data_IF_026685173512
#
_entry.id   IF_026685173512
#
_cell.length_a   1.000
_cell.length_b   1.000
_cell.length_c   1.000
_cell.angle_alpha   90.00
_cell.angle_beta   90.00
_cell.angle_gamma   90.00
#
_symmetry.space_group_name_H-M   'P 1'
#
loop_
_entity.id
_entity.type
_entity.pdbx_description
1 polymer ?
#
# COMPACT_ATOMS: atom_id res chain seq x y z
N UNK A 1 -6.35 1.39 -46.73
CA UNK A 1 -5.53 1.85 -46.42
C UNK A 1 -5.95 2.92 -45.47
N UNK A 2 -6.88 3.64 -44.88
CA UNK A 2 -7.48 4.79 -44.96
C UNK A 2 -6.67 5.32 -43.13
N UNK A 3 -5.40 6.17 -43.37
CA UNK A 3 -4.42 6.56 -42.08
C UNK A 3 -5.48 7.35 -41.52
N UNK A 4 -6.02 7.85 -40.69
CA UNK A 4 -6.72 8.46 -39.85
C UNK A 4 -4.99 9.66 -39.18
N UNK A 5 -5.20 10.89 -39.94
CA UNK A 5 -4.29 11.57 -39.22
C UNK A 5 -4.80 12.25 -37.82
N UNK A 6 -4.44 11.90 -36.88
CA UNK A 6 -4.98 12.71 -35.41
C UNK A 6 -4.07 13.94 -35.75
N UNK A 7 -5.37 14.95 -35.73
CA UNK A 7 -5.51 16.53 -35.88
C UNK A 7 -5.36 16.55 -34.29
N UNK A 8 -3.82 17.04 -34.44
CA UNK A 8 -3.93 17.77 -32.54
C UNK A 8 -4.60 18.86 -32.56
N UNK A 9 -5.69 18.68 -31.89
CA UNK A 9 -5.92 19.89 -31.30
C UNK A 9 -5.68 21.16 -31.05
N UNK A 10 -5.69 22.30 -31.51
CA UNK A 10 -4.88 23.38 -31.01
C UNK A 10 -5.06 23.63 -29.76
N UNK A 11 -3.83 24.26 -28.80
CA UNK A 11 -3.79 24.31 -27.27
C UNK A 11 -4.03 25.25 -27.38
N UNK A 12 -5.72 25.67 -26.99
CA UNK A 12 -6.60 27.01 -26.80
C UNK A 12 -5.69 27.96 -26.04
N UNK A 13 -5.56 29.30 -26.17
CA UNK A 13 -4.45 29.77 -25.69
C UNK A 13 -6.27 30.53 -24.26
N UNK A 14 -5.79 30.32 -22.98
CA UNK A 14 -6.51 30.99 -22.17
C UNK A 14 -6.96 32.31 -22.16
N UNK A 15 -7.73 32.35 -21.93
CA UNK A 15 -8.30 34.40 -22.42
C UNK A 15 -8.90 34.89 -21.35
N UNK A 16 -8.50 36.33 -20.79
CA UNK A 16 -8.57 36.72 -19.59
C UNK A 16 -10.32 36.52 -18.99
N UNK A 17 -11.13 36.19 -20.51
CA UNK A 17 -12.29 36.06 -20.67
C UNK A 17 -13.01 35.13 -19.91
N UNK A 18 -12.40 33.97 -20.59
CA UNK A 18 -12.76 32.90 -19.54
C UNK A 18 -12.26 32.53 -18.36
N UNK A 19 -10.80 33.24 -17.93
CA UNK A 19 -10.84 33.41 -16.49
C UNK A 19 -11.80 33.96 -15.53
N UNK A 20 -12.22 35.25 -16.35
CA UNK A 20 -13.42 35.83 -15.45
C UNK A 20 -14.53 35.15 -15.77
N UNK A 21 -15.50 34.20 -16.23
CA UNK A 21 -16.51 33.20 -16.42
C UNK A 21 -16.25 32.36 -15.45
N UNK A 22 -14.90 31.65 -15.15
CA UNK A 22 -15.06 30.65 -14.13
C UNK A 22 -14.01 31.54 -12.74
N UNK A 23 -14.96 32.65 -12.21
CA UNK A 23 -14.64 33.23 -10.91
C UNK A 23 -15.02 32.40 -10.14
N UNK A 24 -15.95 31.62 -10.02
CA UNK A 24 -16.24 30.69 -8.81
C UNK A 24 -15.47 29.20 -8.60
N UNK A 25 -15.20 29.04 -9.71
CA UNK A 25 -13.83 27.59 -9.63
C UNK A 25 -13.28 27.97 -9.35
N UNK A 26 -12.45 29.47 -9.80
CA UNK A 26 -11.23 29.70 -9.22
C UNK A 26 -11.31 30.37 -7.81
N UNK A 27 -12.14 30.77 -7.09
CA UNK A 27 -12.46 31.31 -5.94
C UNK A 27 -12.06 29.98 -5.59
N UNK A 28 -12.82 28.53 -5.24
CA UNK A 28 -12.57 27.55 -4.54
C UNK A 28 -11.30 26.91 -4.93
N UNK A 29 -10.46 27.27 -5.76
CA UNK A 29 -9.53 26.66 -6.35
C UNK A 29 -8.36 27.30 -5.36
N UNK A 30 -8.36 28.66 -5.33
CA UNK A 30 -7.40 29.41 -4.56
C UNK A 30 -7.57 29.22 -3.14
N UNK A 31 -9.11 28.64 -2.37
CA UNK A 31 -9.28 27.96 -1.24
C UNK A 31 -8.50 26.68 -1.17
N UNK A 32 -8.34 25.49 -2.14
CA UNK A 32 -8.09 24.77 -1.71
C UNK A 32 -6.22 24.56 -1.93
N UNK A 33 -5.68 25.95 -2.95
CA UNK A 33 -4.66 25.87 -2.92
C UNK A 33 -3.88 26.54 -1.76
N UNK A 34 -4.39 27.73 -1.08
CA UNK A 34 -4.13 28.48 -0.10
C UNK A 34 -4.26 27.32 1.15
N UNK A 35 -5.35 26.54 1.41
CA UNK A 35 -4.63 25.32 2.30
C UNK A 35 -3.88 24.24 1.99
N UNK A 36 -3.53 23.83 1.05
CA UNK A 36 -2.57 23.19 0.54
C UNK A 36 -1.33 23.75 0.74
N UNK A 37 -0.86 24.86 0.95
CA UNK A 37 0.43 26.13 0.83
C UNK A 37 0.28 25.88 2.76
N UNK A 38 -0.14 26.35 3.44
CA UNK A 38 -0.51 26.51 4.98
C UNK A 38 -0.12 25.13 5.29
N UNK A 39 -1.10 24.18 5.13
CA UNK A 39 -1.11 22.81 6.20
C UNK A 39 0.12 21.84 5.40
N UNK A 40 0.05 21.66 4.01
CA UNK A 40 1.42 20.83 3.68
C UNK A 40 2.84 21.62 3.04
N UNK A 41 3.01 23.22 2.44
CA UNK A 41 4.12 23.55 2.31
C UNK A 41 4.54 24.23 2.99
N UNK A 42 3.85 24.84 3.92
CA UNK A 42 4.58 26.01 5.12
C UNK A 42 5.42 24.82 6.02
N UNK A 43 4.73 23.59 6.54
CA UNK A 43 5.48 23.01 7.01
C UNK A 43 6.84 22.05 7.05
N UNK A 44 6.57 22.34 5.65
CA UNK A 44 8.10 21.74 5.37
C UNK A 44 9.41 22.66 5.37
N UNK A 45 9.06 24.07 5.57
CA UNK A 45 10.07 25.25 6.32
C UNK A 45 10.79 24.49 7.51
N UNK A 46 9.87 23.66 8.35
CA UNK A 46 10.08 22.63 9.09
C UNK A 46 11.75 22.16 9.03
N UNK A 47 11.51 21.17 8.05
CA UNK A 47 13.20 20.80 7.22
C UNK A 47 14.32 21.18 7.70
N UNK A 48 14.44 22.98 8.05
CA UNK A 48 15.22 23.57 8.27
C UNK A 48 15.87 22.88 9.65
N UNK A 49 15.27 23.11 10.63
CA UNK A 49 15.84 22.35 11.95
C UNK A 49 16.84 20.91 11.54
N UNK A 50 16.69 20.05 10.73
CA UNK A 50 17.71 19.38 10.47
C UNK A 50 19.25 19.73 10.37
N UNK A 51 19.74 20.90 9.56
CA UNK A 51 20.85 21.86 9.76
C UNK A 51 21.08 22.16 10.87
N UNK A 52 20.19 22.52 11.68
CA UNK A 52 20.60 23.31 13.14
C UNK A 52 20.56 22.70 14.42
N UNK A 53 21.04 23.18 15.14
CA UNK A 53 21.14 23.15 16.78
C UNK A 53 19.69 23.60 17.43
N UNK A 54 18.81 23.48 16.72
CA UNK A 54 17.89 23.94 17.34
C UNK A 54 17.18 23.91 18.68
N UNK A 55 17.06 24.91 19.17
CA UNK A 55 16.44 25.30 20.51
C UNK A 55 14.61 26.16 20.04
N UNK A 56 13.96 25.48 21.10
CA UNK A 56 12.29 25.78 20.96
C UNK A 56 12.55 27.05 21.65
N UNK A 57 13.26 27.92 22.48
CA UNK A 57 13.10 28.75 22.53
C UNK A 57 13.46 29.92 21.86
N UNK A 58 14.24 29.37 21.19
CA UNK A 58 15.26 30.77 19.52
C UNK A 58 14.51 30.25 18.82
N UNK A 59 13.56 29.01 18.56
CA UNK A 59 13.38 29.12 17.43
C UNK A 59 13.94 28.92 15.99
N UNK A 60 13.68 28.61 14.32
CA UNK A 60 13.98 28.16 13.69
C UNK A 60 14.66 29.53 12.91
N UNK A 61 14.98 30.57 13.31
CA UNK A 61 15.60 32.01 12.62
C UNK A 61 16.87 32.64 13.69
N UNK A 62 16.88 32.00 15.06
CA UNK A 62 18.30 32.36 15.72
C UNK A 62 18.90 30.94 16.52
N UNK A 63 18.30 29.77 15.82
CA UNK A 63 19.10 28.58 16.24
C UNK A 63 20.75 28.50 15.51
N UNK A 64 21.45 27.70 16.30
CA UNK A 64 22.66 28.09 15.51
C UNK A 64 22.92 26.69 14.31
N UNK A 65 22.97 27.12 13.05
CA UNK A 65 23.60 26.32 11.86
C UNK A 65 25.04 25.59 12.47
N UNK A 66 24.27 24.10 12.05
CA UNK A 66 25.47 23.31 12.24
C UNK A 66 25.34 22.71 11.27
N UNK A 67 24.94 22.75 9.89
CA UNK A 67 25.11 22.03 8.56
C UNK A 67 24.82 20.56 8.72
N UNK A 68 25.84 19.85 8.15
CA UNK A 68 25.42 18.25 8.20
C UNK A 68 25.81 17.34 9.34
N UNK A 69 26.03 17.73 11.02
CA UNK A 69 26.70 16.98 12.16
C UNK A 69 25.51 16.50 12.39
N UNK A 70 24.04 17.15 12.46
CA UNK A 70 22.96 15.76 12.60
C UNK A 70 22.94 15.01 12.26
N UNK A 71 23.11 14.94 11.02
CA UNK A 71 22.87 13.87 10.20
C UNK A 71 24.31 12.81 10.04
N UNK A 72 25.34 13.01 10.34
CA UNK A 72 26.39 12.53 11.00
C UNK A 72 26.20 11.61 11.95
N UNK A 73 25.51 12.59 13.26
CA UNK A 73 25.43 11.30 14.45
C UNK A 73 24.26 10.70 14.13
N UNK A 74 23.29 11.32 13.35
CA UNK A 74 22.33 10.07 13.16
C UNK A 74 22.64 8.82 12.08
N UNK A 75 23.51 8.72 10.93
CA UNK A 75 24.00 7.79 10.65
C UNK A 75 24.72 7.08 11.31
N UNK A 76 25.21 7.57 12.31
CA UNK A 76 26.63 6.75 13.22
C UNK A 76 25.46 5.79 13.92
N UNK A 77 24.63 6.48 14.49
CA UNK A 77 23.40 5.48 15.38
C UNK A 77 22.96 4.34 14.33
N UNK A 78 23.58 2.99 15.56
CA UNK A 78 23.18 1.79 15.10
C UNK A 78 22.00 1.41 15.48
N UNK A 79 20.91 2.37 16.06
CA UNK A 79 19.58 2.06 16.24
C UNK A 79 18.83 2.67 15.08
N UNK A 80 19.04 3.83 14.78
CA UNK A 80 18.79 4.47 13.09
C UNK A 80 19.34 3.45 11.79
N UNK A 81 20.55 3.05 11.75
CA UNK A 81 20.68 2.46 10.88
C UNK A 81 19.84 1.13 10.65
N UNK A 82 19.54 0.12 12.10
CA UNK A 82 18.81 -0.78 12.35
C UNK A 82 16.88 -0.19 11.95
N UNK A 83 16.64 0.60 12.36
CA UNK A 83 15.45 1.23 11.65
C UNK A 83 15.31 1.19 10.30
N UNK A 84 16.02 1.93 9.56
CA UNK A 84 16.17 1.94 8.34
C UNK A 84 15.97 0.45 7.54
N UNK A 85 16.97 -0.41 7.74
CA UNK A 85 17.11 -1.69 7.35
C UNK A 85 16.20 -1.97 7.42
N UNK A 86 15.29 -2.47 8.70
CA UNK A 86 13.92 -2.89 8.72
C UNK A 86 12.95 -2.32 8.30
N UNK A 87 12.61 -1.16 8.07
CA UNK A 87 11.71 -0.47 7.47
C UNK A 87 11.92 -0.63 5.93
N UNK A 88 12.87 -0.70 5.20
CA UNK A 88 13.34 -0.89 3.85
C UNK A 88 12.94 -2.18 3.30
N UNK A 89 13.22 -3.20 4.35
CA UNK A 89 13.10 -4.79 4.33
C UNK A 89 11.62 -5.27 4.20
N UNK A 90 10.70 -4.57 5.56
CA UNK A 90 9.25 -4.60 5.85
C UNK A 90 8.22 -4.04 4.41
N UNK A 91 9.24 -3.02 3.48
CA UNK A 91 8.34 -2.18 2.72
C UNK A 91 8.53 -3.43 1.75
N UNK A 92 10.08 -3.46 1.34
CA UNK A 92 10.25 -4.94 0.40
C UNK A 92 9.30 -5.94 0.41
N UNK A 93 9.16 -6.75 1.37
CA UNK A 93 8.44 -8.32 1.87
C UNK A 93 6.97 -7.31 1.86
N UNK A 94 6.14 -6.60 2.58
CA UNK A 94 4.98 -6.02 1.91
C UNK A 94 4.92 -6.08 0.13
N UNK A 95 5.79 -5.35 -0.57
CA UNK A 95 5.48 -5.01 -1.56
C UNK A 95 5.39 -6.08 -2.50
N UNK A 96 6.20 -6.79 -2.15
CA UNK A 96 5.93 -7.99 -3.31
C UNK A 96 5.28 -9.25 -2.65
N UNK A 97 5.23 -9.55 -1.72
CA UNK A 97 4.29 -10.70 -1.05
C UNK A 97 2.40 -9.95 -1.56
N UNK A 98 2.20 -8.65 -1.28
CA UNK A 98 1.20 -8.32 -1.48
C UNK A 98 0.54 -7.93 -3.06
N UNK A 99 1.83 -7.61 -3.54
CA UNK A 99 1.72 -7.95 -4.86
C UNK A 99 1.41 -9.00 -5.68
N UNK A 100 2.23 -9.93 -5.27
CA UNK A 100 2.08 -11.82 -6.20
C UNK A 100 1.13 -12.21 -5.78
N UNK A 101 0.51 -12.15 -4.23
CA UNK A 101 -0.68 -12.69 -3.58
C UNK A 101 -2.11 -12.42 -4.30
N UNK A 102 -2.12 -10.68 -4.40
CA UNK A 102 -3.32 -10.13 -4.95
C UNK A 102 -3.42 -10.05 -6.26
N UNK A 103 -2.64 -10.43 -6.99
CA UNK A 103 -2.71 -11.45 -8.95
C UNK A 103 -2.92 -12.12 -8.83
N UNK A 104 -2.53 -13.06 -7.81
CA UNK A 104 -2.69 -14.51 -8.16
C UNK A 104 -4.07 -14.63 -7.16
N UNK A 105 -4.68 -14.07 -5.92
CA UNK A 105 -6.08 -14.00 -6.18
C UNK A 105 -7.18 -13.20 -6.96
N UNK A 106 -6.59 -12.37 -7.15
CA UNK A 106 -7.60 -11.97 -8.49
C UNK A 106 -7.92 -12.86 -9.81
N UNK A 107 -6.50 -13.70 -10.17
CA UNK A 107 -7.07 -14.82 -11.24
C UNK A 107 -7.88 -15.49 -10.60
N UNK A 108 -7.58 -16.07 -9.76
CA UNK A 108 -8.40 -17.55 -8.63
C UNK A 108 -9.90 -16.98 -8.79
N UNK A 109 -9.90 -15.49 -8.58
CA UNK A 109 -11.17 -15.08 -8.22
C UNK A 109 -12.10 -15.04 -9.95
N UNK A 110 -11.36 -14.76 -10.75
CA UNK A 110 -11.89 -14.74 -12.03
C UNK A 110 -12.15 -16.44 -12.81
N UNK A 111 -11.23 -17.06 -12.30
CA UNK A 111 -11.62 -18.52 -12.29
C UNK A 111 -13.36 -18.90 -12.04
N UNK A 112 -13.84 -18.06 -10.91
CA UNK A 112 -15.15 -19.29 -10.30
C UNK A 112 -15.98 -18.57 -11.07
N UNK A 113 -16.92 -19.26 -11.42
CA UNK A 113 -17.84 -19.70 -12.57
C UNK A 113 -18.89 -19.02 -11.92
N UNK A 114 -19.31 -19.68 -10.91
CA UNK A 114 -20.21 -19.28 -9.95
C UNK A 114 -20.69 -18.07 -9.58
N UNK A 115 -21.45 -17.06 -9.92
CA UNK A 115 -21.55 -15.38 -9.41
C UNK A 115 -22.00 -15.51 -8.16
N UNK A 116 -22.57 -16.24 -7.50
CA UNK A 116 -22.86 -16.62 -6.08
C UNK A 116 -21.64 -16.68 -5.02
N UNK A 117 -20.94 -17.83 -6.00
CA UNK A 117 -19.91 -18.19 -4.74
C UNK A 117 -18.75 -17.16 -4.87
N UNK A 118 -18.45 -16.72 -6.39
CA UNK A 118 -17.27 -15.41 -6.72
C UNK A 118 -17.75 -14.24 -5.70
N UNK A 119 -19.09 -13.78 -5.56
CA UNK A 119 -19.66 -12.49 -4.68
C UNK A 119 -19.22 -12.92 -3.18
N UNK A 120 -19.40 -14.17 -3.06
CA UNK A 120 -19.34 -14.48 -1.23
C UNK A 120 -17.79 -14.40 -1.20
N UNK A 121 -17.17 -15.42 -1.72
CA UNK A 121 -15.64 -14.89 -1.76
C UNK A 121 -15.03 -13.42 -1.50
N UNK A 122 -15.76 -12.95 -2.47
CA UNK A 122 -14.92 -11.43 -2.73
C UNK A 122 -15.28 -10.61 -1.51
N UNK A 123 -16.56 -10.88 -0.86
CA UNK A 123 -16.78 -10.35 0.31
C UNK A 123 -16.16 -10.47 1.77
N UNK A 124 -15.78 -11.59 1.42
CA UNK A 124 -15.24 -12.25 2.85
C UNK A 124 -13.95 -12.13 2.91
N UNK A 125 -13.31 -11.88 1.78
CA UNK A 125 -11.51 -11.35 1.62
C UNK A 125 -11.81 -10.00 1.53
N UNK A 126 -12.60 -9.41 1.49
CA UNK A 126 -12.82 -7.77 1.59
C UNK A 126 -12.77 -7.08 2.82
N UNK A 127 -13.38 -8.16 3.37
CA UNK A 127 -13.76 -7.93 5.20
C UNK A 127 -12.69 -7.59 5.89
N UNK A 128 -11.35 -8.41 5.93
CA UNK A 128 -10.24 -8.21 6.85
C UNK A 128 -9.89 -6.66 6.96
N UNK A 129 -9.67 -5.87 5.57
CA UNK A 129 -9.25 -5.04 5.10
C UNK A 129 -9.86 -3.49 6.05
N UNK A 130 -11.29 -3.92 6.51
CA UNK A 130 -11.93 -2.46 7.37
C UNK A 130 -11.04 -2.47 8.58
N UNK A 131 -10.77 -3.71 9.36
CA UNK A 131 -10.75 -4.11 10.43
C UNK A 131 -9.35 -2.63 11.15
N UNK A 132 -9.07 -2.12 12.23
CA UNK A 132 -8.15 -1.36 12.44
C UNK A 132 -6.79 -2.27 12.84
N UNK A 133 -5.72 -2.04 12.32
CA UNK A 133 -4.43 -2.64 13.23
C UNK A 133 -4.31 -2.68 14.24
N UNK A 134 -4.91 -1.88 15.51
CA UNK A 134 -5.21 -2.43 16.65
C UNK A 134 -6.04 -3.39 16.70
N UNK A 135 -7.20 -4.02 16.50
CA UNK A 135 -8.10 -5.12 16.79
C UNK A 135 -7.46 -6.19 15.61
N UNK A 136 -6.46 -6.03 15.02
CA UNK A 136 -5.85 -6.97 13.82
C UNK A 136 -4.42 -7.68 14.68
N UNK A 137 -4.05 -6.92 15.34
CA UNK A 137 -2.71 -6.98 16.61
C UNK A 137 -3.33 -7.73 17.43
N UNK A 138 -4.39 -7.41 18.16
CA UNK A 138 -5.08 -7.77 19.43
C UNK A 138 -5.53 -9.35 19.02
N UNK A 139 -6.11 -9.99 17.92
CA UNK A 139 -6.20 -11.02 17.11
C UNK A 139 -5.08 -11.92 17.27
N UNK A 140 -4.11 -11.44 16.45
CA UNK A 140 -2.76 -12.00 16.66
C UNK A 140 -2.27 -12.63 17.39
N UNK A 141 -2.49 -11.66 18.83
CA UNK A 141 -1.45 -11.52 20.08
C UNK A 141 -2.44 -12.93 20.52
N UNK A 142 -4.24 -13.24 20.55
CA UNK A 142 -4.41 -13.92 21.01
C UNK A 142 -4.32 -15.14 20.55
N UNK A 143 -4.61 -15.52 19.16
CA UNK A 143 -4.27 -16.32 18.48
C UNK A 143 -2.25 -16.95 18.51
N UNK A 144 -1.83 -16.20 18.81
CA UNK A 144 0.16 -16.34 18.44
C UNK A 144 0.72 -16.98 20.28
N UNK A 145 -0.52 -16.34 21.05
CA UNK A 145 -0.02 -16.11 22.35
C UNK A 145 0.48 -18.07 22.99
N UNK A 146 0.90 -18.27 24.27
CA UNK A 146 1.64 -19.21 24.73
C UNK A 146 0.31 -20.36 24.68
N UNK A 147 -1.19 -19.94 25.01
CA UNK A 147 -2.09 -20.45 25.21
C UNK A 147 -3.32 -20.74 23.91
N UNK A 148 -2.79 -19.65 22.82
CA UNK A 148 -3.81 -19.50 21.49
C UNK A 148 -3.42 -20.41 20.86
N UNK A 149 -4.73 -20.21 20.42
CA UNK A 149 -5.25 -21.84 19.07
C UNK A 149 -4.16 -22.38 18.10
N UNK A 150 -3.51 -20.96 18.15
CA UNK A 150 -2.30 -21.97 16.80
C UNK A 150 -1.88 -22.77 17.63
N UNK A 151 -0.90 -22.75 19.08
CA UNK A 151 0.02 -23.60 19.79
C UNK A 151 -0.63 -24.67 19.90
N UNK A 152 -2.16 -24.47 20.50
CA UNK A 152 -2.96 -25.89 20.85
C UNK A 152 -3.31 -26.87 19.65
N UNK A 153 -3.25 -26.11 18.52
CA UNK A 153 -3.55 -26.99 16.66
C UNK A 153 -1.86 -27.67 16.84
N UNK A 154 -1.10 -26.87 16.87
CA UNK A 154 0.46 -27.37 16.41
C UNK A 154 0.54 -28.47 17.97
N UNK A 155 0.73 -28.16 19.05
CA UNK A 155 0.80 -29.22 19.91
C UNK A 155 -0.53 -30.69 19.84
N UNK A 156 -1.48 -30.50 19.18
CA UNK A 156 -1.85 -31.25 18.72
C UNK A 156 -2.26 -32.58 17.73
N UNK A 157 -1.28 -31.65 17.01
CA UNK A 157 -1.09 -32.23 15.94
C UNK A 157 0.48 -33.38 16.11
N UNK A 158 1.08 -32.97 16.96
CA UNK A 158 2.28 -33.48 17.10
C UNK A 158 3.75 -32.81 16.22
N UNK A 159 3.05 -31.53 16.10
CA UNK A 159 4.65 -30.33 15.01
C UNK A 159 4.94 -30.12 16.14
N UNK A 160 4.76 -29.49 17.48
CA UNK A 160 5.61 -29.25 18.44
C UNK A 160 5.35 -30.05 19.69
N UNK A 161 6.26 -30.33 20.23
CA UNK A 161 6.03 -30.73 21.66
C UNK A 161 5.98 -30.22 23.15
N UNK A 162 5.83 -28.53 22.44
CA UNK A 162 5.34 -27.62 23.65
C UNK A 162 4.89 -26.25 22.96
N UNK A 163 4.27 -25.86 23.77
CA UNK A 163 3.80 -24.14 23.29
C UNK A 163 5.05 -23.28 23.14
N UNK A 164 4.82 -22.64 21.86
CA UNK A 164 6.03 -21.66 21.08
C UNK A 164 5.28 -19.86 21.69
N UNK A 165 6.03 -19.63 22.24
CA UNK A 165 5.87 -17.85 22.59
C UNK A 165 6.59 -17.30 21.72
N UNK A 166 5.30 -16.93 20.03
CA UNK A 166 6.29 -16.15 19.31
C UNK A 166 6.29 -15.16 19.18
N UNK A 167 5.95 -14.14 19.76
CA UNK A 167 6.50 -12.55 20.27
C UNK A 167 7.63 -12.69 20.39
N UNK A 168 7.93 -13.39 21.84
CA UNK A 168 9.18 -13.22 22.03
C UNK A 168 10.29 -13.44 21.46
N UNK A 169 10.34 -13.55 19.66
CA UNK A 169 11.49 -14.75 19.36
C UNK A 169 11.58 -13.56 18.36
N UNK A 170 12.10 -12.43 17.63
CA UNK A 170 12.49 -11.63 16.73
C UNK A 170 12.56 -12.73 15.57
N UNK A 171 13.07 -13.99 15.24
CA UNK A 171 12.18 -14.46 13.79
C UNK A 171 11.60 -14.62 13.42
N UNK A 172 9.87 -14.37 14.59
CA UNK A 172 9.24 -14.46 13.97
C UNK A 172 8.04 -13.50 13.24
N UNK A 173 8.81 -12.22 13.62
CA UNK A 173 8.53 -10.75 13.65
C UNK A 173 8.07 -10.65 11.74
N UNK A 174 8.70 -11.03 11.20
CA UNK A 174 8.77 -11.14 9.57
C UNK A 174 7.76 -11.52 9.24
N UNK A 175 7.78 -13.29 9.48
CA UNK A 175 6.64 -13.79 9.12
C UNK A 175 5.08 -13.65 9.25
N UNK A 176 5.04 -13.17 10.59
CA UNK A 176 3.96 -12.42 10.92
C UNK A 176 3.45 -11.55 10.58
N UNK A 177 3.82 -10.33 10.48
CA UNK A 177 3.84 -9.49 9.87
C UNK A 177 3.21 -9.10 8.76
N UNK A 178 3.99 -10.37 7.68
CA UNK A 178 3.50 -10.44 6.18
C UNK A 178 2.62 -11.15 6.16
N UNK A 179 2.45 -12.12 6.84
CA UNK A 179 1.08 -13.17 6.96
C UNK A 179 0.04 -12.33 7.27
N UNK A 180 -0.10 -11.28 8.52
CA UNK A 180 -1.00 -10.12 8.97
C UNK A 180 -1.51 -9.34 7.80
N UNK A 181 -0.13 -8.58 7.01
CA UNK A 181 -0.55 -7.68 5.59
C UNK A 181 -1.10 -8.43 4.26
N UNK A 182 -0.72 -9.28 4.43
CA UNK A 182 -1.12 -10.52 3.35
C UNK A 182 -3.15 -10.90 3.65
N UNK A 183 -3.16 -11.36 5.21
CA UNK A 183 -4.48 -11.47 5.25
C UNK A 183 -5.50 -10.32 5.02
N UNK A 184 -5.02 -9.11 5.31
CA UNK A 184 -5.82 -8.12 5.85
C UNK A 184 -5.90 -7.25 4.42
N UNK A 185 -4.98 -7.51 3.42
CA UNK A 185 -5.10 -6.37 2.43
C UNK A 185 -4.97 -7.56 0.79
N UNK A 186 -4.85 -8.53 1.12
CA UNK A 186 -5.10 -8.92 -0.73
C UNK A 186 -6.28 -9.18 -1.21
N UNK A 187 -7.47 -9.73 -0.07
CA UNK A 187 -8.46 -8.98 -1.15
C UNK A 187 -9.04 -7.74 -1.38
N UNK A 188 -8.76 -6.81 -0.89
CA UNK A 188 -9.22 -5.39 -0.98
C UNK A 188 -8.01 -4.91 -2.46
N UNK A 189 -7.06 -5.56 -2.69
CA UNK A 189 -5.80 -5.03 -3.55
C UNK A 189 -6.17 -5.77 -5.04
N UNK A 190 -6.45 -7.19 -5.01
CA UNK A 190 -6.99 -7.61 -6.01
C UNK A 190 -8.60 -7.00 -6.73
N UNK A 191 -9.15 -6.19 -6.32
CA UNK A 191 -10.36 -5.59 -6.91
C UNK A 191 -9.52 -4.75 -8.27
N UNK A 192 -8.51 -4.07 -8.40
CA UNK A 192 -8.02 -3.61 -9.13
C UNK A 192 -7.15 -4.77 -10.39
N UNK A 193 -6.97 -5.64 -9.90
CA UNK A 193 -6.52 -6.48 -10.60
C UNK A 193 -7.80 -6.94 -11.25
N UNK A 194 -8.78 -7.59 -10.81
CA UNK A 194 -9.89 -8.21 -11.04
C UNK A 194 -10.45 -7.25 -12.40
N UNK A 195 -10.93 -6.05 -11.63
CA UNK A 195 -10.73 -4.92 -12.52
C UNK A 195 -10.06 -4.89 -14.14
N UNK A 196 -9.08 -5.27 -14.23
CA UNK A 196 -7.93 -5.02 -15.38
C UNK A 196 -8.10 -6.05 -16.25
N UNK A 197 -8.43 -7.15 -15.48
CA UNK A 197 -8.92 -8.83 -15.97
C UNK A 197 -10.26 -8.89 -16.81
N UNK A 198 -11.07 -8.62 -16.05
CA UNK A 198 -12.38 -8.18 -16.72
C UNK A 198 -12.36 -7.18 -17.54
N UNK A 199 -11.60 -6.11 -17.54
CA UNK A 199 -11.76 -5.22 -18.89
C UNK A 199 -10.90 -5.58 -20.17
N UNK A 200 -10.63 -7.03 -20.09
CA UNK A 200 -9.76 -7.50 -21.57
C UNK A 200 -11.35 -7.84 -22.71
N UNK A 201 -11.10 -7.83 -23.65
CA UNK A 201 -11.62 -7.66 -24.35
C UNK A 201 -11.83 -9.54 -25.01
N UNK A 202 -13.61 -10.13 -24.47
CA UNK A 202 -13.53 -11.54 -24.71
C UNK A 202 -13.33 -12.18 -25.87
N UNK A 203 -12.91 -10.78 -27.38
CA UNK A 203 -13.11 -11.87 -28.65
C UNK A 203 -11.18 -12.28 -28.60
N UNK A 204 -10.52 -11.64 -27.90
CA UNK A 204 -9.45 -12.15 -27.61
C UNK A 204 -9.05 -13.13 -27.02
N UNK A 205 -9.74 -13.79 -26.03
CA UNK A 205 -9.81 -15.29 -25.28
C UNK A 205 -10.67 -16.40 -26.61
N UNK A 206 -11.55 -15.39 -27.38
CA UNK A 206 -12.31 -16.49 -28.34
C UNK A 206 -11.47 -16.96 -29.09
N UNK A 207 -10.43 -15.87 -29.63
CA UNK A 207 -9.36 -15.89 -30.89
C UNK A 207 -8.23 -17.19 -30.47
N UNK A 208 -7.43 -16.94 -29.08
CA UNK A 208 -6.79 -18.01 -28.43
C UNK A 208 -7.25 -19.55 -28.37
N UNK A 209 -8.59 -19.13 -28.26
CA UNK A 209 -9.53 -20.69 -28.25
C UNK A 209 -9.28 -21.31 -29.98
N UNK A 210 -9.77 -20.58 -30.62
CA UNK A 210 -9.45 -21.25 -31.88
C UNK A 210 -8.23 -21.61 -32.17
N UNK A 211 -7.01 -21.23 -31.48
CA UNK A 211 -5.18 -20.79 -31.84
C UNK A 211 -5.28 -22.51 -31.42
N UNK A 212 -6.35 -22.87 -30.56
CA UNK A 212 -5.56 -24.32 -29.55
C UNK A 212 -5.03 -23.65 -28.18
N UNK A 213 -5.42 -22.66 -27.95
CA UNK A 213 -4.96 -22.17 -26.61
C UNK A 213 -5.23 -23.35 -25.39
N UNK A 214 -4.76 -23.62 -24.59
CA UNK A 214 -5.17 -24.10 -23.34
C UNK A 214 -5.64 -23.29 -22.30
N UNK A 215 -6.02 -23.75 -20.98
CA UNK A 215 -6.38 -22.50 -20.17
C UNK A 215 -5.44 -21.64 -19.52
N UNK A 216 -4.35 -22.45 -19.41
CA UNK A 216 -2.99 -22.07 -18.85
C UNK A 216 -2.55 -20.76 -19.84
N UNK A 217 -2.60 -21.06 -21.04
CA UNK A 217 -2.16 -20.04 -22.05
C UNK A 217 -2.96 -18.46 -22.20
N UNK A 218 -4.21 -18.57 -21.73
CA UNK A 218 -5.25 -17.54 -21.03
C UNK A 218 -5.11 -16.95 -20.43
N UNK A 219 -4.62 -17.43 -19.14
CA UNK A 219 -3.93 -16.79 -18.34
C UNK A 219 -3.02 -16.16 -17.84
#
# INVERSE_FOLDING_TARGET
ARTKSKTKEPRTKITWKEIKRQKVLLFWAAIIVAYGVIFYYLPLAGWAMAFQNYKPKLGILHSEFVGLEKFRTLFSDMTFIRVIRNTLAMGAINLVVTFVTAIAFAILLNEIRSHIGKKVVQTISYLPHFLSWIIVTGILHDMLSGTGIVNEVLVNLHIIKQPINFFAHTSYFWPIVAFANVWKETGWNAIIYLAAITAIDPSLYEAASIDGAGRWNKI
#
